data_IF_006973350176
#
_entry.id   IF_006973350176
#
_cell.length_a   1.000
_cell.length_b   1.000
_cell.length_c   1.000
_cell.angle_alpha   90.00
_cell.angle_beta   90.00
_cell.angle_gamma   90.00
#
_symmetry.space_group_name_H-M   'P 1'
#
loop_
_entity.id
_entity.type
_entity.pdbx_description
1 polymer ?
#
# COMPACT_ATOMS: atom_id res chain seq x y z
N UNK A 1 8.55 -5.28 -6.14
CA UNK A 1 7.50 -4.43 -6.13
C UNK A 1 6.17 -5.09 -5.91
N UNK A 2 5.56 -4.54 -5.46
CA UNK A 2 3.88 -4.63 -5.27
C UNK A 2 2.72 -3.63 -5.05
N UNK A 3 1.71 -3.52 -5.69
CA UNK A 3 0.73 -2.57 -5.46
C UNK A 3 0.61 -1.91 -4.24
N UNK A 4 1.22 -0.59 -4.45
CA UNK A 4 1.09 0.32 -2.97
C UNK A 4 -0.46 0.74 -2.67
N UNK A 5 -0.35 0.53 -1.39
CA UNK A 5 -1.64 1.15 -0.33
C UNK A 5 -1.48 2.68 0.08
N UNK A 6 -0.49 2.92 0.15
CA UNK A 6 -0.68 4.50 -0.36
C UNK A 6 -1.58 5.65 -0.65
N UNK A 7 -1.87 4.87 -2.36
CA UNK A 7 -2.40 5.39 -3.26
C UNK A 7 -4.07 5.02 -2.82
N UNK A 8 -4.71 4.41 -2.26
CA UNK A 8 -5.74 3.65 -2.39
C UNK A 8 -6.71 5.12 -1.94
N UNK A 9 -6.42 5.69 -0.59
CA UNK A 9 -7.19 6.80 -0.36
C UNK A 9 -7.94 7.87 -1.56
N UNK A 10 -6.33 8.42 -1.76
CA UNK A 10 -6.17 8.96 -3.31
C UNK A 10 -6.61 8.49 -4.75
N UNK A 11 -6.62 7.75 -4.83
CA UNK A 11 -7.45 6.64 -6.13
C UNK A 11 -8.62 6.58 -6.17
N UNK A 12 -9.56 5.87 -4.67
CA UNK A 12 -10.68 6.19 -4.49
C UNK A 12 -11.64 7.61 -4.92
N UNK A 13 -10.87 8.51 -4.55
CA UNK A 13 -11.34 9.99 -4.47
C UNK A 13 -11.44 10.40 -5.72
N UNK A 14 -10.12 10.03 -6.49
CA UNK A 14 -10.06 10.40 -8.27
C UNK A 14 -11.31 9.52 -8.68
N UNK A 15 -10.93 8.34 -8.41
CA UNK A 15 -11.68 7.50 -9.54
C UNK A 15 -13.46 7.36 -8.98
N UNK A 16 -13.87 7.97 -7.94
CA UNK A 16 -15.02 8.15 -7.75
C UNK A 16 -15.91 9.67 -8.37
N UNK A 17 -14.77 10.67 -8.97
CA UNK A 17 -15.02 11.69 -9.48
C UNK A 17 -16.07 11.81 -10.44
N UNK A 18 -16.99 12.14 -10.65
CA UNK A 18 -18.21 12.08 -11.74
C UNK A 18 -17.19 12.98 -13.47
N UNK A 19 -16.23 13.62 -13.03
CA UNK A 19 -15.72 14.22 -14.41
C UNK A 19 -14.68 13.81 -14.60
N UNK A 20 -13.40 12.91 -13.74
CA UNK A 20 -12.12 12.01 -14.30
C UNK A 20 -12.67 10.50 -14.23
N UNK A 21 -13.29 9.85 -13.34
CA UNK A 21 -13.56 8.48 -13.45
C UNK A 21 -12.34 7.79 -13.38
N UNK A 22 -11.99 6.13 -13.92
CA UNK A 22 -10.75 5.55 -14.12
C UNK A 22 -10.03 6.39 -15.13
N UNK A 23 -10.30 7.08 -15.96
CA UNK A 23 -9.27 7.15 -16.97
C UNK A 23 -8.45 8.42 -16.57
N UNK A 24 -9.02 9.47 -15.69
CA UNK A 24 -8.68 10.41 -15.01
C UNK A 24 -7.41 10.18 -14.16
N UNK A 25 -8.00 8.78 -12.85
CA UNK A 25 -6.97 7.93 -12.12
C UNK A 25 -6.05 7.94 -12.91
N UNK A 26 -5.67 7.25 -14.44
CA UNK A 26 -4.72 6.34 -15.03
C UNK A 26 -4.13 7.56 -15.33
N UNK A 27 -4.45 8.42 -15.96
CA UNK A 27 -3.64 9.64 -16.37
C UNK A 27 -2.79 10.38 -15.37
N UNK A 28 -3.68 10.47 -13.98
CA UNK A 28 -2.53 10.60 -13.12
C UNK A 28 -1.72 9.85 -12.52
N UNK A 29 -1.85 8.65 -12.57
CA UNK A 29 -0.56 7.55 -12.39
C UNK A 29 0.55 7.98 -13.02
N UNK A 30 0.16 7.92 -14.82
CA UNK A 30 1.03 8.04 -15.70
C UNK A 30 2.37 9.47 -14.78
N UNK A 31 1.48 10.61 -15.11
CA UNK A 31 1.93 12.21 -14.89
C UNK A 31 2.50 12.00 -13.93
N UNK A 32 2.25 10.89 -12.63
CA UNK A 32 2.79 11.54 -10.95
C UNK A 32 3.83 9.95 -11.21
N UNK A 33 3.90 9.00 -12.08
CA UNK A 33 4.93 8.17 -11.76
C UNK A 33 6.32 8.73 -12.95
N UNK A 34 5.87 9.73 -14.20
CA UNK A 34 7.30 10.18 -14.46
C UNK A 34 7.67 11.21 -13.56
N UNK A 35 6.77 12.10 -12.93
CA UNK A 35 7.54 13.11 -11.87
C UNK A 35 8.07 12.09 -10.77
N UNK A 36 7.27 11.27 -10.43
CA UNK A 36 8.60 10.00 -9.29
C UNK A 36 9.82 9.99 -9.78
N UNK A 37 10.39 9.05 -11.05
CA UNK A 37 11.13 9.11 -11.82
C UNK A 37 11.88 9.82 -11.57
N UNK A 38 11.87 11.26 -12.41
CA UNK A 38 12.89 12.15 -12.44
C UNK A 38 13.08 12.27 -11.31
N UNK A 39 12.04 12.46 -10.38
CA UNK A 39 12.60 12.78 -8.63
C UNK A 39 13.25 11.44 -8.10
N UNK A 40 13.20 10.55 -8.55
CA UNK A 40 13.95 9.43 -8.04
C UNK A 40 15.49 9.48 -8.63
N UNK A 41 15.96 9.92 -10.16
CA UNK A 41 17.16 10.53 -10.83
C UNK A 41 17.82 11.31 -10.05
N UNK A 42 17.02 12.51 -9.28
CA UNK A 42 17.40 13.42 -8.51
C UNK A 42 17.91 13.15 -7.02
N UNK A 43 17.70 11.90 -6.50
CA UNK A 43 17.33 11.90 -5.36
C UNK A 43 18.61 12.48 -4.43
N UNK A 44 19.87 11.94 -5.04
CA UNK A 44 21.08 12.82 -4.36
C UNK A 44 21.11 14.21 -3.61
N UNK A 45 19.90 15.22 -4.42
CA UNK A 45 19.86 16.47 -4.23
C UNK A 45 19.27 16.95 -2.90
N UNK A 46 17.77 15.63 -2.75
CA UNK A 46 17.02 16.02 -1.50
C UNK A 46 16.62 14.82 -0.86
N UNK A 47 17.85 13.40 -0.97
CA UNK A 47 17.23 12.49 0.01
C UNK A 47 17.59 13.00 1.15
N UNK A 48 18.53 14.37 1.54
CA UNK A 48 18.73 14.80 2.50
C UNK A 48 17.60 15.59 3.73
N UNK A 49 16.10 15.50 3.41
CA UNK A 49 15.43 15.75 3.77
C UNK A 49 14.27 14.55 3.90
N UNK A 50 14.07 13.72 3.27
CA UNK A 50 13.56 12.60 3.67
C UNK A 50 14.41 11.51 5.18
N UNK A 51 14.46 12.43 6.23
CA UNK A 51 14.74 11.53 7.48
C UNK A 51 14.33 10.28 8.25
N UNK A 52 14.97 9.53 8.99
CA UNK A 52 14.64 7.85 9.34
C UNK A 52 13.16 8.33 10.27
N UNK A 53 12.86 9.43 11.00
CA UNK A 53 11.28 9.97 11.69
C UNK A 53 10.71 9.74 10.04
N UNK A 54 10.86 10.89 9.16
CA UNK A 54 10.23 11.15 8.34
C UNK A 54 9.31 9.78 7.76
N UNK A 55 10.45 9.08 7.48
CA UNK A 55 9.94 7.84 6.88
C UNK A 55 9.04 6.58 7.85
N UNK A 56 9.76 6.73 8.86
CA UNK A 56 8.58 5.95 10.08
C UNK A 56 7.53 6.80 10.15
N UNK A 57 7.16 7.80 10.54
CA UNK A 57 5.94 8.91 10.24
C UNK A 57 4.87 8.10 9.42
N UNK A 58 5.44 8.46 7.84
CA UNK A 58 4.88 7.91 6.71
C UNK A 58 4.29 6.28 6.50
N UNK A 59 5.63 5.34 7.16
CA UNK A 59 4.76 4.21 7.25
C UNK A 59 4.00 3.71 8.11
N UNK A 60 3.72 4.43 8.99
CA UNK A 60 2.51 4.04 10.47
C UNK A 60 1.47 4.95 10.04
N UNK A 61 1.10 5.95 9.30
CA UNK A 61 0.33 6.77 8.70
C UNK A 61 -0.31 6.12 7.76
N UNK A 62 0.34 5.02 6.61
CA UNK A 62 -0.39 4.31 5.83
C UNK A 62 -0.48 3.33 5.97
N UNK A 63 -0.08 2.62 7.59
CA UNK A 63 -0.85 1.68 7.89
C UNK A 63 -1.95 2.11 9.04
N UNK A 64 -1.89 3.09 9.82
CA UNK A 64 -3.30 4.19 10.27
C UNK A 64 -5.15 4.36 9.14
N UNK A 65 -4.06 4.81 7.85
CA UNK A 65 -5.45 4.79 7.05
C UNK A 65 -5.63 3.98 6.27
N UNK A 66 -5.25 2.70 6.80
CA UNK A 66 -6.02 1.38 5.78
C UNK A 66 -6.81 0.22 6.91
N UNK A 67 -6.27 1.24 8.41
CA UNK A 67 -7.40 0.00 9.19
C UNK A 67 -8.88 0.32 8.83
N UNK A 68 -9.29 1.16 8.46
CA UNK A 68 -10.80 1.55 7.86
C UNK A 68 -10.94 0.47 6.89
N UNK A 69 -9.86 0.42 5.69
CA UNK A 69 -10.44 -0.01 5.05
C UNK A 69 -10.19 -1.77 4.99
N UNK A 70 -9.39 -2.03 6.43
CA UNK A 70 -9.87 -3.30 7.02
C UNK A 70 -10.86 -4.36 7.36
N UNK A 71 -11.61 -3.02 8.30
CA UNK A 71 -12.85 -3.39 9.18
C UNK A 71 -14.20 -2.80 8.10
N UNK A 72 -14.01 -2.18 7.31
CA UNK A 72 -15.16 -2.31 6.02
C UNK A 72 -14.90 -3.47 5.25
N UNK A 73 -13.80 -3.77 5.13
CA UNK A 73 -13.73 -5.26 4.17
C UNK A 73 -14.64 -6.38 4.76
N UNK A 74 -13.93 -6.17 6.52
CA UNK A 74 -14.38 -7.67 7.38
C UNK A 74 -16.03 -7.42 7.43
N UNK A 75 -16.27 -6.36 7.43
CA UNK A 75 -18.20 -5.39 7.95
C UNK A 75 -18.59 -6.68 6.32
N UNK A 76 -17.79 -6.73 5.35
CA UNK A 76 -18.64 -7.54 4.70
C UNK A 76 -18.69 -6.50 2.79
N UNK A 77 -17.87 -5.24 3.28
CA UNK A 77 -18.11 -4.21 2.35
C UNK A 77 -18.94 -2.61 2.50
N UNK A 78 -18.52 -1.69 3.20
CA UNK A 78 -19.58 -0.62 3.16
C UNK A 78 -20.31 -0.51 2.54
N UNK A 79 -21.76 0.05 2.81
CA UNK A 79 -22.43 0.49 1.77
C UNK A 79 -24.18 -0.62 1.69
N UNK A 80 -23.36 -1.83 1.52
CA UNK A 80 -24.21 -3.32 1.79
C UNK A 80 -25.03 -2.91 2.65
N UNK A 81 -26.22 -3.72 1.98
CA UNK A 81 -27.37 -3.93 3.52
C UNK A 81 -27.12 -5.08 4.69
N UNK A 82 -25.60 -5.61 4.04
CA UNK A 82 -25.98 -6.88 4.82
C UNK A 82 -24.40 -6.51 6.00
N UNK A 83 -23.99 -4.98 5.91
CA UNK A 83 -22.62 -4.87 6.62
C UNK A 83 -23.00 -5.26 8.10
N UNK A 84 -21.66 -5.87 8.47
CA UNK A 84 -21.67 -6.29 10.00
C UNK A 84 -22.68 -7.31 9.86
N UNK A 85 -23.08 -8.23 9.39
CA UNK A 85 -24.28 -9.68 9.50
C UNK A 85 -23.52 -10.46 10.13
N UNK A 86 -23.69 -10.72 11.29
CA UNK A 86 -23.09 -12.36 11.82
C UNK A 86 -22.06 -12.87 11.06
N UNK A 87 -22.64 -13.39 9.97
CA UNK A 87 -21.53 -14.54 9.13
C UNK A 87 -20.57 -13.78 8.32
N UNK A 88 -20.64 -12.22 8.56
CA UNK A 88 -19.68 -11.69 7.74
C UNK A 88 -17.92 -11.73 9.19
N UNK A 89 -18.91 -11.18 10.32
CA UNK A 89 -17.64 -10.96 11.55
C UNK A 89 -17.51 -12.14 11.56
N UNK A 90 -18.38 -13.49 11.78
CA UNK A 90 -17.84 -14.97 12.26
C UNK A 90 -16.87 -15.52 11.20
N UNK A 91 -16.65 -15.22 9.42
CA UNK A 91 -15.76 -15.45 8.84
C UNK A 91 -14.48 -14.71 8.42
N UNK A 92 -15.02 -13.41 9.08
CA UNK A 92 -13.28 -12.85 9.26
C UNK A 92 -12.58 -13.13 10.07
N UNK A 93 -13.34 -13.21 11.45
CA UNK A 93 -12.44 -13.59 12.91
C UNK A 93 -12.27 -14.45 12.76
N UNK A 94 -12.89 -15.74 12.02
CA UNK A 94 -12.33 -17.19 11.84
C UNK A 94 -10.76 -17.23 11.05
N UNK A 95 -10.85 -16.05 9.87
CA UNK A 95 -10.02 -15.61 9.33
C UNK A 95 -8.69 -15.27 9.99
N UNK A 96 -9.23 -14.19 10.82
CA UNK A 96 -8.05 -13.86 11.46
C UNK A 96 -7.32 -14.73 12.71
N UNK A 97 -8.05 -15.35 13.77
CA UNK A 97 -7.89 -16.86 14.51
C UNK A 97 -6.76 -17.67 13.64
N UNK A 98 -7.33 -17.78 12.37
CA UNK A 98 -5.75 -19.04 11.52
C UNK A 98 -4.67 -18.17 11.14
N UNK A 99 -4.72 -16.65 11.03
CA UNK A 99 -3.74 -16.04 10.57
C UNK A 99 -2.71 -15.71 12.08
N UNK A 100 -3.18 -15.85 13.01
CA UNK A 100 -2.55 -15.88 14.26
C UNK A 100 -1.70 -17.01 15.04
N UNK A 101 -2.86 -17.71 14.80
CA UNK A 101 -2.55 -19.65 15.13
C UNK A 101 -1.53 -20.10 14.08
N UNK A 102 -1.53 -19.74 12.89
CA UNK A 102 -0.61 -19.93 12.14
C UNK A 102 0.35 -19.14 11.83
N UNK A 103 0.85 -18.05 12.29
CA UNK A 103 1.92 -17.41 12.86
C UNK A 103 2.71 -17.53 14.21
N UNK A 104 1.86 -18.07 14.88
CA UNK A 104 2.99 -18.82 16.02
C UNK A 104 3.44 -20.60 15.89
N UNK A 105 2.08 -21.48 15.16
CA UNK A 105 2.75 -22.40 14.75
C UNK A 105 4.00 -22.38 13.71
N UNK A 106 3.60 -21.83 12.66
CA UNK A 106 5.34 -21.72 11.81
C UNK A 106 6.04 -21.28 11.94
N UNK A 107 7.05 -21.72 11.80
CA UNK A 107 8.68 -21.54 12.15
C UNK A 107 9.59 -20.92 10.91
N UNK A 108 10.66 -20.11 11.60
CA UNK A 108 11.31 -19.52 10.50
C UNK A 108 11.07 -18.41 9.45
N UNK A 109 11.10 -18.96 8.40
CA UNK A 109 10.40 -18.36 7.08
C UNK A 109 9.26 -18.17 7.34
N UNK A 110 8.08 -19.63 7.28
CA UNK A 110 7.06 -19.61 7.26
C UNK A 110 6.05 -18.81 7.80
N UNK A 111 6.55 -18.55 8.90
CA UNK A 111 5.43 -17.62 9.79
C UNK A 111 5.06 -16.30 8.91
N UNK A 112 5.97 -16.04 7.54
CA UNK A 112 5.46 -14.81 6.86
C UNK A 112 4.09 -15.30 6.04
N UNK A 113 3.76 -16.72 5.90
CA UNK A 113 3.11 -17.76 5.22
C UNK A 113 1.59 -17.71 5.79
N UNK A 114 1.77 -17.02 7.24
CA UNK A 114 0.61 -16.86 8.01
C UNK A 114 -0.50 -16.22 7.42
N UNK A 115 -0.53 -15.26 6.32
CA UNK A 115 -1.86 -14.17 5.62
C UNK A 115 -2.05 -15.37 4.80
N UNK A 116 -1.42 -16.14 3.81
CA UNK A 116 -1.93 -17.31 2.96
C UNK A 116 -2.57 -17.86 3.55
N UNK A 117 -2.02 -19.00 4.25
CA UNK A 117 -3.05 -19.81 5.27
C UNK A 117 -4.13 -19.09 5.80
N UNK A 118 -3.69 -18.40 6.40
CA UNK A 118 -5.68 -17.79 6.80
C UNK A 118 -6.56 -17.58 5.51
N UNK A 119 -6.00 -17.19 4.22
CA UNK A 119 -7.06 -16.84 2.83
C UNK A 119 -7.59 -17.95 2.75
N UNK A 120 -6.31 -19.06 2.73
CA UNK A 120 -6.87 -20.31 2.18
C UNK A 120 -7.95 -20.86 2.70
N UNK A 121 -7.92 -20.89 4.45
CA UNK A 121 -8.36 -21.98 5.22
C UNK A 121 -9.89 -21.01 5.67
N UNK A 122 -9.93 -19.23 4.93
CA UNK A 122 -10.78 -18.89 5.46
C UNK A 122 -11.84 -18.78 4.19
N UNK A 123 -11.63 -18.64 3.04
CA UNK A 123 -11.98 -18.97 1.73
C UNK A 123 -12.26 -20.59 1.56
N UNK A 124 -12.10 -21.84 2.49
CA UNK A 124 -12.77 -22.61 2.73
C UNK A 124 -14.14 -22.55 3.51
N UNK A 125 -13.15 -21.74 4.62
CA UNK A 125 -14.51 -21.41 5.50
C UNK A 125 -16.16 -21.15 4.86
N UNK A 126 -15.85 -20.11 3.86
CA UNK A 126 -16.81 -19.46 3.06
C UNK A 126 -17.22 -20.25 2.09
N UNK A 127 -17.03 -21.29 1.86
CA UNK A 127 -17.28 -22.22 0.68
C UNK A 127 -17.87 -23.01 1.28
N UNK A 128 -18.07 -23.62 2.94
CA UNK A 128 -18.50 -24.41 3.81
C UNK A 128 -19.79 -23.46 3.90
N UNK A 129 -19.97 -22.53 4.17
CA UNK A 129 -21.53 -21.69 3.95
C UNK A 129 -22.23 -22.19 3.10
N UNK A 130 -21.80 -21.41 1.84
CA UNK A 130 -22.63 -21.69 1.06
C UNK A 130 -23.29 -23.25 0.50
N UNK A 131 -22.81 -24.54 0.52
CA UNK A 131 -22.67 -25.42 0.18
C UNK A 131 -23.85 -25.79 1.23
N UNK A 132 -23.43 -25.42 2.72
CA UNK A 132 -24.52 -25.25 3.57
C UNK A 132 -25.56 -24.57 3.33
N UNK A 133 -25.76 -23.40 2.65
CA UNK A 133 -26.68 -22.59 2.73
C UNK A 133 -27.06 -22.11 3.40
N UNK A 134 -25.96 -21.58 4.57
CA UNK A 134 -26.28 -20.56 5.60
C UNK A 134 -25.95 -19.12 5.45
N UNK A 135 -25.35 -18.83 4.40
CA UNK A 135 -24.94 -17.35 3.51
C UNK A 135 -24.32 -17.36 2.66
N UNK A 136 -25.06 -16.42 1.43
CA UNK A 136 -24.69 -16.33 0.05
C UNK A 136 -23.05 -15.29 0.00
N UNK A 137 -21.76 -16.18 0.03
CA UNK A 137 -21.15 -15.47 0.38
C UNK A 137 -19.86 -15.43 -0.67
N UNK A 138 -20.39 -16.12 -2.03
CA UNK A 138 -19.13 -16.65 -2.99
C UNK A 138 -20.27 -16.48 -4.16
N UNK A 139 -19.98 -15.97 -5.06
CA UNK A 139 -20.64 -16.12 -6.71
C UNK A 139 -19.24 -16.53 -7.58
N UNK A 140 -19.58 -18.02 -7.90
CA UNK A 140 -19.23 -18.86 -8.87
C UNK A 140 -18.76 -18.32 -10.01
N UNK A 141 -19.75 -17.86 -10.59
CA UNK A 141 -20.56 -17.69 -11.83
C UNK A 141 -19.66 -16.59 -12.40
N UNK A 142 -18.65 -15.65 -11.49
CA UNK A 142 -17.41 -14.88 -12.39
C UNK A 142 -16.33 -15.38 -12.28
N UNK A 143 -15.83 -16.65 -12.09
CA UNK A 143 -15.05 -17.64 -12.95
C UNK A 143 -15.30 -18.34 -14.18
N UNK A 144 -16.50 -19.04 -13.66
CA UNK A 144 -16.96 -19.92 -15.22
C UNK A 144 -17.15 -18.66 -16.67
N UNK A 145 -17.78 -17.23 -15.93
CA UNK A 145 -18.06 -16.16 -17.03
C UNK A 145 -16.55 -15.66 -17.47
N UNK A 146 -15.46 -15.43 -16.49
CA UNK A 146 -13.93 -14.76 -17.00
C UNK A 146 -13.69 -16.05 -17.69
N UNK A 147 -13.94 -17.09 -17.44
CA UNK A 147 -12.80 -18.85 -18.57
C UNK A 147 -14.07 -18.92 -19.87
N UNK A 148 -15.12 -18.36 -19.63
CA UNK A 148 -16.39 -18.46 -20.95
C UNK A 148 -15.50 -17.10 -21.92
N UNK A 149 -15.42 -16.17 -21.41
CA UNK A 149 -15.27 -14.33 -22.10
C UNK A 149 -13.40 -14.99 -22.53
N UNK A 150 -12.94 -15.15 -21.88
CA UNK A 150 -11.38 -14.29 -21.86
C UNK A 150 -10.71 -15.59 -21.98
N UNK A 151 -10.73 -16.86 -21.69
CA UNK A 151 -10.53 -17.70 -21.94
C UNK A 151 -9.03 -18.19 -20.89
N UNK A 152 -8.33 -19.55 -21.37
CA UNK A 152 -7.45 -19.47 -20.07
C UNK A 152 -6.39 -19.53 -19.91
N UNK A 153 -5.75 -18.42 -21.30
CA UNK A 153 -4.58 -17.43 -21.59
C UNK A 153 -5.02 -16.18 -21.81
N UNK A 154 -4.53 -14.98 -21.53
CA UNK A 154 -4.26 -13.97 -21.58
C UNK A 154 -3.30 -13.02 -21.67
N UNK A 155 -3.20 -12.09 -22.68
CA UNK A 155 -2.13 -11.40 -22.44
C UNK A 155 -2.63 -9.97 -22.01
N UNK A 156 -2.18 -9.32 -20.68
CA UNK A 156 -2.73 -7.97 -20.39
C UNK A 156 -2.69 -7.13 -21.50
N UNK A 157 -3.49 -6.61 -21.85
CA UNK A 157 -3.48 -5.24 -22.88
C UNK A 157 -2.63 -4.04 -21.44
N UNK A 158 -1.83 -3.05 -22.11
CA UNK A 158 -1.79 -1.87 -21.70
C UNK A 158 -2.56 -0.63 -21.82
N UNK A 159 -2.72 -0.32 -21.14
CA UNK A 159 -4.09 1.15 -20.87
C UNK A 159 -4.29 2.06 -22.12
N UNK A 160 -2.83 1.92 -22.77
CA UNK A 160 -2.44 2.67 -24.01
C UNK A 160 -3.42 2.15 -25.26
N UNK A 161 -3.47 0.77 -24.81
CA UNK A 161 -3.90 -0.09 -26.17
C UNK A 161 -5.48 -0.30 -25.96
N UNK A 162 -5.93 -0.01 -24.89
CA UNK A 162 -7.29 -0.31 -24.45
C UNK A 162 -8.40 1.12 -25.05
N UNK A 163 -9.80 0.81 -25.05
CA UNK A 163 -10.45 2.05 -25.21
C UNK A 163 -10.47 3.13 -23.99
N UNK A 164 -9.72 2.80 -22.58
CA UNK A 164 -9.78 3.37 -22.28
C UNK A 164 -8.64 4.78 -22.09
N UNK A 165 -9.10 6.12 -22.56
CA UNK A 165 -7.73 7.07 -23.09
C UNK A 165 -7.67 7.83 -22.07
N UNK A 166 -6.32 7.65 -21.19
CA UNK A 166 -5.91 8.51 -19.37
C UNK A 166 -6.50 10.29 -19.97
N UNK A 167 -6.63 10.58 -19.01
CA UNK A 167 -7.39 11.79 -18.89
C UNK A 167 -6.62 12.64 -17.63
N UNK A 168 -6.04 14.21 -18.52
CA UNK A 168 -4.99 14.11 -17.83
C UNK A 168 -5.26 15.77 -17.05
N UNK A 169 -5.48 15.76 -15.89
CA UNK A 169 -5.90 16.76 -15.28
C UNK A 169 -5.21 17.25 -13.91
N UNK A 170 -5.00 18.49 -13.90
CA UNK A 170 -3.95 19.08 -12.70
C UNK A 170 -3.57 19.06 -11.49
N UNK A 171 -5.19 19.26 -10.99
CA UNK A 171 -5.68 18.66 -9.64
C UNK A 171 -5.34 17.31 -9.19
N UNK A 172 -5.47 16.31 -9.96
CA UNK A 172 -5.70 14.80 -9.84
C UNK A 172 -3.72 14.66 -9.91
N UNK A 173 -3.35 15.22 -11.17
CA UNK A 173 -1.96 15.16 -10.87
C UNK A 173 -1.17 15.60 -9.41
N UNK A 174 -1.31 16.52 -9.44
CA UNK A 174 -0.54 17.56 -7.79
C UNK A 174 -0.98 16.61 -6.34
N UNK A 175 -2.21 15.97 -6.14
CA UNK A 175 -3.13 14.87 -5.41
C UNK A 175 -1.89 13.35 -5.64
N UNK A 176 -1.67 13.02 -6.47
CA UNK A 176 -0.95 11.79 -6.64
C UNK A 176 0.14 12.15 -6.78
N UNK A 177 1.05 13.29 -7.28
CA UNK A 177 2.60 13.85 -7.01
C UNK A 177 2.98 13.98 -5.87
N UNK A 178 2.31 14.20 -4.65
CA UNK A 178 2.42 14.08 -3.49
C UNK A 178 2.59 12.66 -3.01
N UNK A 179 1.62 11.74 -3.23
CA UNK A 179 1.29 10.36 -2.47
C UNK A 179 2.57 9.79 -3.04
N UNK A 180 3.54 9.87 -4.64
CA UNK A 180 4.37 9.90 -4.99
C UNK A 180 5.77 10.41 -4.50
N UNK A 181 5.93 11.14 -3.51
CA UNK A 181 6.55 11.86 -3.00
C UNK A 181 6.91 10.67 -1.63
N UNK A 182 5.99 10.73 -0.97
CA UNK A 182 5.02 9.38 0.09
C UNK A 182 5.90 8.10 -0.41
N UNK A 183 5.36 7.59 -1.39
CA UNK A 183 5.95 6.14 -2.02
C UNK A 183 7.82 6.24 -2.15
N UNK A 184 8.21 7.43 -2.31
CA UNK A 184 9.71 7.60 -2.41
C UNK A 184 10.40 8.02 -0.90
N UNK A 185 9.68 8.17 0.27
CA UNK A 185 10.02 8.22 0.91
C UNK A 185 9.72 7.01 1.83
N UNK A 186 8.49 6.14 1.47
CA UNK A 186 8.91 4.19 1.80
C UNK A 186 10.00 3.85 0.86
N UNK A 187 10.34 3.80 -0.26
CA UNK A 187 10.76 2.82 -0.47
C UNK A 187 12.38 3.12 -0.55
N UNK A 188 12.69 4.50 -0.31
CA UNK A 188 14.06 5.27 0.35
C UNK A 188 14.38 4.57 2.12
N UNK A 189 13.12 4.22 2.76
CA UNK A 189 13.37 3.57 4.19
C UNK A 189 14.15 1.83 3.72
N UNK A 190 12.73 1.36 2.84
CA UNK A 190 12.91 -0.06 2.62
C UNK A 190 14.30 -0.64 2.20
N UNK A 191 14.86 0.27 1.08
CA UNK A 191 15.65 -0.04 0.13
C UNK A 191 17.21 0.62 1.38
N UNK A 192 16.62 1.24 2.11
CA UNK A 192 18.30 1.26 2.79
C UNK A 192 17.77 0.09 4.22
N UNK A 193 16.55 -0.39 4.60
CA UNK A 193 16.59 -1.42 5.90
C UNK A 193 17.37 -2.50 5.23
N UNK A 194 16.78 -3.04 3.60
CA UNK A 194 17.58 -4.22 2.76
C UNK A 194 19.19 -4.27 2.93
N UNK A 195 19.37 -2.62 2.86
CA UNK A 195 20.99 -2.79 2.61
C UNK A 195 21.95 -2.61 4.32
N UNK A 196 21.15 -1.99 5.44
CA UNK A 196 21.56 -2.21 6.49
C UNK A 196 21.55 -3.83 7.53
N UNK A 197 20.01 -4.10 6.75
CA UNK A 197 19.90 -5.59 7.54
C UNK A 197 20.03 -6.84 6.82
N UNK A 198 20.25 -6.81 5.63
CA UNK A 198 20.90 -8.09 4.69
C UNK A 198 22.51 -8.09 4.04
N UNK A 199 22.75 -6.32 3.85
CA UNK A 199 24.33 -6.39 3.14
C UNK A 199 24.99 -6.03 4.32
N UNK A 200 24.60 -5.32 5.28
CA UNK A 200 25.22 -4.87 6.30
C UNK A 200 26.43 -3.75 5.95
N UNK A 201 25.60 -2.98 5.06
CA UNK A 201 26.14 -1.68 4.80
C UNK A 201 24.96 -0.41 4.85
N UNK A 202 25.71 0.29 4.40
CA UNK A 202 24.87 1.98 3.65
C UNK A 202 24.26 1.65 2.47
N UNK A 203 23.73 2.29 2.28
CA UNK A 203 23.07 2.46 0.50
C UNK A 203 23.88 3.59 -0.24
N UNK A 204 24.51 2.71 -1.57
CA UNK A 204 24.26 3.89 -2.38
C UNK A 204 23.64 4.89 -2.77
N UNK A 205 24.20 6.21 -3.21
CA UNK A 205 23.45 6.95 -3.83
C UNK A 205 23.00 6.59 -4.85
N UNK A 206 23.65 5.85 -5.96
CA UNK A 206 23.38 4.88 -7.36
C UNK A 206 22.35 4.07 -7.02
N UNK A 207 22.44 3.59 -6.31
CA UNK A 207 21.51 2.29 -5.85
C UNK A 207 20.01 2.64 -5.28
N UNK A 208 19.86 3.88 -4.36
CA UNK A 208 18.89 4.76 -4.21
C UNK A 208 17.92 5.05 -5.48
N UNK A 209 18.91 6.27 -6.23
CA UNK A 209 18.33 6.53 -7.33
C UNK A 209 17.64 5.56 -8.56
N UNK A 210 18.40 4.50 -8.52
CA UNK A 210 18.22 3.52 -9.36
C UNK A 210 16.72 3.13 -9.11
N UNK A 211 16.90 2.47 -7.62
CA UNK A 211 15.87 2.29 -7.00
C UNK A 211 14.01 3.12 -7.12
N UNK A 212 14.56 4.26 -6.96
CA UNK A 212 13.34 5.31 -7.26
C UNK A 212 12.68 5.56 -8.69
N UNK A 213 14.09 5.71 -9.03
CA UNK A 213 13.62 5.73 -10.71
C UNK A 213 12.62 4.88 -11.57
N UNK A 214 13.20 3.27 -10.89
CA UNK A 214 12.12 2.34 -11.41
C UNK A 214 10.59 2.23 -10.82
N UNK A 215 11.04 2.74 -9.90
CA UNK A 215 9.53 3.03 -8.62
C UNK A 215 8.77 3.70 -9.64
N UNK A 216 9.16 5.15 -9.75
CA UNK A 216 8.47 6.19 -10.54
C UNK A 216 8.38 5.20 -12.42
N UNK A 217 9.21 4.89 -12.88
CA UNK A 217 8.82 5.07 -14.64
C UNK A 217 8.23 3.74 -14.79
N UNK A 218 8.45 2.72 -13.31
CA UNK A 218 7.62 1.57 -14.04
C UNK A 218 5.90 1.81 -14.16
N UNK A 219 5.42 2.27 -13.17
CA UNK A 219 3.85 3.16 -12.82
C UNK A 219 3.85 3.35 -14.46
N UNK A 220 4.58 4.50 -14.94
CA UNK A 220 4.20 5.22 -15.98
C UNK A 220 4.03 4.50 -17.60
N UNK A 221 5.02 3.20 -17.59
CA UNK A 221 5.19 2.24 -18.80
C UNK A 221 4.16 1.37 -18.49
N UNK A 222 3.18 1.02 -17.78
CA UNK A 222 2.09 -0.14 -17.50
C UNK A 222 0.96 0.43 -17.40
N UNK A 223 0.64 1.71 -17.41
CA UNK A 223 -0.57 2.81 -16.81
C UNK A 223 -1.54 1.80 -16.02
N UNK A 224 -0.40 0.47 -15.13
CA UNK A 224 -1.17 -0.36 -13.71
C UNK A 224 -1.05 0.34 -12.59
N UNK A 225 -1.82 0.23 -11.23
CA UNK A 225 -2.14 0.95 -10.30
C UNK A 225 -0.47 1.03 -10.18
N UNK A 226 -0.41 1.84 -9.01
CA UNK A 226 1.15 2.41 -8.61
C UNK A 226 1.59 1.33 -7.85
N UNK A 227 2.77 0.82 -8.46
CA UNK A 227 3.98 -0.59 -7.72
C UNK A 227 4.99 0.81 -6.89
N UNK A 228 5.28 0.39 -5.66
CA UNK A 228 6.03 0.36 -5.04
C UNK A 228 6.77 -1.05 -4.45
N UNK A 229 8.30 -0.28 -3.42
CA UNK A 229 8.45 -1.13 -2.26
C UNK A 229 7.95 -1.76 -1.86
N UNK A 230 7.82 -3.09 -1.85
CA UNK A 230 7.42 -3.83 -0.28
C UNK A 230 7.12 -4.09 0.73
N UNK A 231 7.16 -3.11 1.78
CA UNK A 231 7.97 -3.14 3.01
C UNK A 231 8.11 -4.54 3.61
N UNK A 232 6.96 -5.52 3.07
CA UNK A 232 6.69 -7.03 4.78
C UNK A 232 8.35 -7.42 3.52
N UNK A 233 8.19 -7.71 2.33
CA UNK A 233 9.37 -8.48 1.84
C UNK A 233 10.98 -8.48 2.62
N UNK A 234 11.28 -6.80 2.83
CA UNK A 234 12.47 -6.40 3.52
C UNK A 234 12.70 -7.55 5.08
N UNK A 235 11.13 -7.79 5.79
CA UNK A 235 11.99 -8.82 6.89
C UNK A 235 11.52 -9.77 5.99
N UNK A 236 11.62 -10.56 5.09
CA UNK A 236 11.35 -11.99 4.86
C UNK A 236 13.10 -11.96 4.38
N UNK A 237 13.44 -11.01 3.69
CA UNK A 237 15.06 -10.32 3.10
C UNK A 237 16.15 -10.74 4.05
N UNK A 238 15.94 -9.83 5.40
CA UNK A 238 16.12 -9.46 6.38
C UNK A 238 16.64 -10.94 7.11
N UNK A 239 15.88 -11.62 7.31
CA UNK A 239 16.15 -13.33 7.91
C UNK A 239 16.30 -13.60 7.23
N UNK A 240 16.29 -14.27 5.79
CA UNK A 240 16.88 -14.89 5.06
C UNK A 240 18.29 -14.99 4.37
N UNK A 241 18.52 -14.04 4.41
CA UNK A 241 20.10 -12.92 3.92
C UNK A 241 19.77 -13.57 2.67
N UNK A 242 18.72 -13.67 1.60
CA UNK A 242 18.59 -14.34 -0.18
C UNK A 242 18.63 -12.81 -0.57
N UNK A 243 19.55 -12.91 -1.18
CA UNK A 243 19.73 -11.30 -1.41
C UNK A 243 20.03 -11.56 -3.44
N UNK A 244 20.20 -12.70 -3.92
CA UNK A 244 20.49 -13.07 -5.02
C UNK A 244 19.26 -12.41 -5.90
N UNK A 245 19.97 -11.93 -7.26
CA UNK A 245 19.06 -11.40 -8.58
C UNK A 245 18.65 -13.02 -8.65
N UNK A 246 18.79 -14.06 -9.19
CA UNK A 246 18.32 -14.86 -9.63
C UNK A 246 17.58 -15.25 -9.09
N UNK A 247 17.57 -15.28 -7.75
CA UNK A 247 16.25 -15.74 -6.89
C UNK A 247 15.18 -15.30 -7.21
N UNK A 248 15.31 -13.87 -7.29
CA UNK A 248 14.01 -12.63 -7.53
C UNK A 248 13.91 -12.86 -8.82
N UNK A 249 14.44 -12.84 -9.71
CA UNK A 249 14.21 -13.05 -11.52
C UNK A 249 13.77 -14.13 -11.43
N UNK A 250 13.60 -15.40 -10.47
CA UNK A 250 12.70 -16.13 -10.56
C UNK A 250 11.42 -16.22 -9.97
N UNK A 251 11.48 -15.36 -9.53
CA UNK A 251 10.05 -14.81 -8.37
C UNK A 251 9.39 -14.21 -9.30
N UNK A 252 9.71 -13.38 -9.99
CA UNK A 252 9.27 -12.19 -10.82
C UNK A 252 8.64 -13.28 -12.19
N UNK A 253 9.25 -13.75 -12.91
CA UNK A 253 8.91 -15.07 -13.56
C UNK A 253 7.92 -15.60 -13.29
N UNK A 254 7.62 -16.36 -12.02
CA UNK A 254 6.64 -17.02 -12.04
C UNK A 254 5.26 -16.19 -12.14
N UNK A 255 5.35 -14.76 -11.37
CA UNK A 255 4.36 -14.24 -11.23
C UNK A 255 3.49 -13.56 -12.37
N UNK A 256 4.97 -13.37 -13.40
CA UNK A 256 4.59 -13.04 -15.02
C UNK A 256 3.66 -13.78 -15.39
N UNK A 257 4.00 -15.36 -15.13
CA UNK A 257 3.69 -16.39 -15.73
C UNK A 257 2.35 -16.67 -15.19
N UNK A 258 2.02 -16.29 -14.05
CA UNK A 258 0.60 -16.45 -13.40
C UNK A 258 0.10 -15.31 -13.69
N UNK A 259 0.71 -14.21 -13.96
CA UNK A 259 -0.54 -12.93 -14.94
C UNK A 259 -0.99 -13.83 -15.92
N UNK A 260 -0.65 -14.43 -16.80
CA UNK A 260 -1.24 -15.13 -18.10
C UNK A 260 -2.38 -15.64 -17.69
N UNK A 261 -2.52 -16.64 -17.00
CA UNK A 261 -3.48 -17.52 -16.69
C UNK A 261 -5.08 -16.59 -15.88
N UNK A 262 -5.59 -15.88 -16.87
CA UNK A 262 -7.19 -15.09 -15.98
C UNK A 262 -7.79 -15.88 -15.41
N UNK A 263 -7.75 -17.55 -14.95
CA UNK A 263 -8.52 -17.67 -13.97
C UNK A 263 -7.99 -18.05 -12.88
N UNK A 264 -6.86 -17.83 -12.58
CA UNK A 264 -6.23 -17.46 -10.96
C UNK A 264 -6.77 -15.60 -10.80
N UNK A 265 -6.94 -15.45 -11.89
CA UNK A 265 -7.49 -14.07 -11.30
C UNK A 265 -8.60 -14.02 -10.77
N UNK A 266 -9.81 -14.75 -11.61
CA UNK A 266 -10.88 -14.79 -11.15
C UNK A 266 -11.37 -15.57 -10.15
N UNK A 267 -9.80 -16.19 -9.59
CA UNK A 267 -10.27 -16.77 -8.16
C UNK A 267 -10.13 -16.19 -7.13
N UNK A 268 -8.94 -15.56 -7.65
CA UNK A 268 -8.49 -14.37 -6.76
C UNK A 268 -9.72 -13.04 -6.37
N UNK A 269 -10.98 -12.13 -7.36
CA UNK A 269 -11.78 -11.96 -7.36
C UNK A 269 -12.95 -12.49 -6.47
N UNK A 270 -13.19 -13.62 -6.64
CA UNK A 270 -14.01 -14.45 -6.07
C UNK A 270 -13.83 -14.57 -4.63
N UNK A 271 -12.80 -14.29 -3.85
CA UNK A 271 -12.37 -14.19 -2.52
C UNK A 271 -13.52 -13.37 -2.09
N UNK A 272 -14.39 -13.77 -0.66
CA UNK A 272 -15.05 -12.59 -0.15
C UNK A 272 -14.67 -11.69 0.29
N UNK A 273 -15.01 -10.57 0.33
CA UNK A 273 -14.39 -9.29 1.26
C UNK A 273 -14.46 -9.56 2.56
N UNK A 274 -15.24 -10.38 3.78
CA UNK A 274 -15.11 -10.50 4.92
C UNK A 274 -13.69 -11.73 5.36
N UNK A 275 -13.29 -12.62 4.49
CA UNK A 275 -11.82 -13.57 4.05
C UNK A 275 -10.71 -12.33 4.11
N UNK A 276 -10.92 -11.27 3.08
CA UNK A 276 -9.63 -10.28 3.19
C UNK A 276 -9.54 -9.31 4.44
N UNK A 277 -11.01 -9.12 5.20
CA UNK A 277 -10.62 -8.31 5.96
C UNK A 277 -9.84 -8.81 7.18
N UNK A 278 -10.50 -10.05 7.61
CA UNK A 278 -9.78 -10.70 8.63
C UNK A 278 -8.35 -11.04 8.58
N UNK A 279 -7.61 -11.02 6.83
CA UNK A 279 -6.32 -10.76 6.31
C UNK A 279 -5.51 -9.87 6.58
N UNK A 280 -6.12 -8.56 6.01
CA UNK A 280 -5.84 -7.48 6.04
C UNK A 280 -5.81 -6.39 6.95
N UNK A 281 -6.73 -7.28 7.97
CA UNK A 281 -6.23 -6.38 9.65
C UNK A 281 -4.83 -6.50 10.52
N UNK A 282 -4.32 -8.06 9.65
CA UNK A 282 -3.60 -8.48 10.43
C UNK A 282 -2.26 -8.32 9.42
N UNK A 283 -2.06 -7.72 8.10
CA UNK A 283 -1.25 -7.15 7.34
C UNK A 283 -1.02 -6.27 7.77
N UNK A 284 -2.29 -4.67 7.53
CA UNK A 284 -2.36 -3.49 8.27
C UNK A 284 -1.66 -2.98 9.00
N UNK A 285 -1.91 -3.56 10.23
CA UNK A 285 -1.69 -4.09 12.24
C UNK A 285 -0.09 -4.21 11.98
N UNK A 286 0.52 -4.88 11.20
CA UNK A 286 2.12 -5.39 10.61
C UNK A 286 2.53 -4.30 10.02
N UNK A 287 2.24 -3.47 9.00
CA UNK A 287 2.80 -2.35 9.11
C UNK A 287 2.69 -1.45 9.64
N UNK A 288 1.62 -1.07 10.54
CA UNK A 288 1.91 -0.23 11.39
C UNK A 288 3.25 -0.57 12.72
N UNK A 289 3.06 -1.36 12.85
CA UNK A 289 3.91 -2.37 13.86
C UNK A 289 5.48 -2.15 13.01
N UNK A 290 5.53 -2.14 11.75
CA UNK A 290 7.13 -1.93 11.07
C UNK A 290 7.82 -0.33 11.50
N UNK A 291 6.48 0.62 11.04
CA UNK A 291 6.80 1.43 11.21
C UNK A 291 7.15 2.11 12.69
N UNK A 292 6.45 2.03 13.46
CA UNK A 292 7.05 1.70 14.72
C UNK A 292 8.42 1.03 14.79
N UNK A 293 9.01 0.31 14.61
CA UNK A 293 9.86 -0.21 14.81
C UNK A 293 10.74 0.50 14.01
N UNK A 294 10.64 0.92 12.84
CA UNK A 294 11.40 2.11 12.63
C UNK A 294 11.95 3.22 13.25
N UNK A 295 10.71 3.51 13.81
CA UNK A 295 10.54 4.60 14.71
C UNK A 295 12.00 4.69 15.86
N UNK A 296 11.47 3.17 16.22
CA UNK A 296 12.69 2.65 17.11
C UNK A 296 13.68 3.06 17.04
N UNK A 297 14.28 2.70 15.80
CA UNK A 297 15.56 2.77 15.44
C UNK A 297 16.32 4.18 15.67
N UNK A 298 15.33 5.13 15.82
CA UNK A 298 15.76 6.88 16.04
C UNK A 298 15.91 7.38 17.30
N UNK A 299 16.12 8.49 16.98
CA UNK A 299 16.76 9.24 18.35
C UNK A 299 15.60 9.64 18.99
N UNK A 300 15.11 8.83 20.34
CA UNK A 300 13.69 9.35 21.03
C UNK A 300 14.21 10.83 22.26
N UNK A 301 14.02 11.38 21.11
CA UNK A 301 14.29 13.29 21.89
C UNK A 301 13.11 14.14 21.78
N UNK A 302 13.06 14.90 22.21
CA UNK A 302 12.47 16.50 22.47
C UNK A 302 11.87 16.81 21.10
N UNK A 303 12.90 16.86 20.18
CA UNK A 303 12.55 16.93 18.92
C UNK A 303 12.13 15.93 17.92
N UNK A 304 11.85 14.64 18.41
CA UNK A 304 11.09 13.40 17.35
C UNK A 304 10.22 13.29 18.07
N UNK A 305 9.67 13.65 19.44
CA UNK A 305 8.22 13.76 19.96
C UNK A 305 7.36 14.68 19.27
N UNK A 306 8.13 15.68 19.06
CA UNK A 306 7.15 17.13 18.73
C UNK A 306 6.88 17.03 17.28
N UNK A 307 8.23 16.45 16.50
CA UNK A 307 7.39 15.88 15.03
C UNK A 307 6.42 14.56 14.58
N UNK A 308 6.98 13.66 15.49
CA UNK A 308 5.84 12.68 15.79
C UNK A 308 4.03 13.09 16.25
N UNK A 309 4.43 13.45 17.16
CA UNK A 309 2.74 13.65 17.83
C UNK A 309 2.11 14.69 16.82
N UNK A 310 2.78 16.28 16.07
CA UNK A 310 2.24 17.33 15.70
C UNK A 310 2.06 16.48 14.44
N UNK A 311 2.82 15.96 13.50
CA UNK A 311 2.77 15.30 12.27
C UNK A 311 1.14 13.97 11.92
N UNK A 312 1.03 12.90 13.23
CA UNK A 312 0.03 12.23 13.11
C UNK A 312 -1.04 13.19 13.72
N UNK A 313 -1.04 14.38 14.42
CA UNK A 313 -2.32 15.05 14.92
C UNK A 313 -2.67 15.79 14.11
N UNK A 314 -2.10 16.47 13.06
CA UNK A 314 -2.68 17.16 11.56
C UNK A 314 -2.97 16.00 10.96
N UNK A 315 -2.17 15.58 10.61
CA UNK A 315 -2.14 14.16 9.37
C UNK A 315 -3.34 13.48 9.35
N UNK A 316 -3.38 12.68 10.34
CA UNK A 316 -4.67 11.33 10.91
C UNK A 316 -5.87 12.57 10.97
N UNK A 317 -5.46 13.59 12.08
CA UNK A 317 -6.79 14.49 12.83
C UNK A 317 -7.31 15.00 11.55
N UNK A 318 -6.87 15.58 10.42
CA UNK A 318 -7.93 15.99 9.59
C UNK A 318 -8.36 15.01 8.62
N UNK A 319 -8.30 13.76 8.42
CA UNK A 319 -9.08 12.79 8.11
C UNK A 319 -10.69 12.57 8.51
N UNK A 320 -10.05 12.74 9.95
CA UNK A 320 -11.50 12.37 11.38
C UNK A 320 -12.08 13.49 11.71
N UNK A 321 -12.19 14.81 10.37
CA UNK A 321 -12.73 15.70 10.69
C UNK A 321 -14.21 15.16 9.68
N UNK A 322 -15.03 15.69 10.37
CA UNK A 322 -16.49 15.75 9.40
C UNK A 322 -16.90 16.89 8.21
N UNK A 323 -16.42 17.95 8.68
CA UNK A 323 -16.12 19.21 7.57
C UNK A 323 -14.73 19.37 6.82
N UNK A 324 -15.52 20.01 5.81
CA UNK A 324 -13.65 20.19 4.77
C UNK A 324 -13.49 21.66 5.77
N UNK A 325 -11.85 20.70 6.19
CA UNK A 325 -10.98 21.77 7.00
C UNK A 325 -10.24 22.62 6.34
N UNK A 326 -10.02 22.78 4.93
CA UNK A 326 -9.28 23.55 4.33
C UNK A 326 -11.18 24.47 3.35
N UNK A 327 -12.20 24.70 3.85
CA UNK A 327 -13.17 25.14 3.38
C UNK A 327 -12.21 26.77 2.75
N UNK A 328 -11.77 27.51 3.33
CA UNK A 328 -11.24 29.08 3.20
C UNK A 328 -9.74 28.95 2.54
N UNK A 329 -9.50 27.64 2.19
CA UNK A 329 -8.13 27.29 1.16
C UNK A 329 -8.64 27.23 -0.15
N UNK A 330 -8.15 27.50 -1.64
CA UNK A 330 -8.21 26.97 -2.85
C UNK A 330 -7.80 25.55 -2.85
N UNK A 331 -9.44 25.24 -3.40
CA UNK A 331 -9.92 23.55 -3.89
C UNK A 331 -8.64 22.97 -3.86
N UNK A 332 -7.88 23.00 -4.73
CA UNK A 332 -6.42 22.05 -4.57
C UNK A 332 -5.93 21.21 -3.25
N UNK A 333 -5.90 22.25 -2.52
CA UNK A 333 -5.71 22.54 -0.86
C UNK A 333 -6.74 21.20 -0.19
N UNK A 334 -7.85 21.27 -0.40
CA UNK A 334 -8.62 20.53 -0.06
C UNK A 334 -8.82 19.57 -0.67
N UNK A 335 -8.43 18.98 -1.86
CA UNK A 335 -8.38 17.71 -2.66
C UNK A 335 -7.31 17.17 -2.28
N UNK A 336 -6.53 17.74 -1.71
CA UNK A 336 -5.07 17.03 -1.48
C UNK A 336 -5.10 16.33 -0.27
N UNK A 337 -5.62 16.93 1.18
CA UNK A 337 -5.67 16.79 2.22
C UNK A 337 -7.08 16.49 2.97
N UNK A 338 -7.51 16.75 2.95
CA UNK A 338 -9.16 16.52 3.45
C UNK A 338 -9.39 14.93 3.29
N UNK A 339 -8.90 14.28 2.38
CA UNK A 339 -9.00 12.66 2.69
C UNK A 339 -7.88 11.99 2.16
N UNK A 340 -6.68 12.44 2.74
CA UNK A 340 -5.41 12.05 2.76
C UNK A 340 -4.29 11.86 3.93
N UNK A 341 -4.80 11.26 5.22
CA UNK A 341 -3.77 10.84 5.68
C UNK A 341 -2.39 11.28 5.86
N UNK A 342 -2.09 10.49 4.90
CA UNK A 342 -0.53 9.97 4.96
C UNK A 342 0.53 11.76 4.09
N UNK A 343 -0.54 12.05 2.90
CA UNK A 343 0.49 13.40 2.42
C UNK A 343 0.06 14.13 3.48
N UNK A 344 -0.81 14.56 4.55
CA UNK A 344 -1.22 15.56 5.71
C UNK A 344 0.18 15.25 6.45
N UNK A 345 0.67 13.64 6.96
CA UNK A 345 1.71 13.34 7.73
C UNK A 345 2.83 13.64 6.96
N UNK A 346 2.97 13.45 6.01
CA UNK A 346 4.21 13.31 5.28
C UNK A 346 4.60 15.20 5.14
N UNK A 347 4.32 15.49 4.79
CA UNK A 347 4.05 17.10 4.66
C UNK A 347 4.92 17.82 5.92
N UNK A 348 3.87 17.64 7.33
CA UNK A 348 4.37 18.47 8.61
C UNK A 348 5.29 17.84 8.81
N UNK A 349 5.93 16.02 8.81
CA UNK A 349 7.06 15.60 9.19
C UNK A 349 7.80 16.18 8.71
N UNK A 350 8.23 16.11 7.18
CA UNK A 350 8.86 17.13 6.21
C UNK A 350 9.07 18.36 7.13
N UNK A 351 8.28 19.39 7.16
CA UNK A 351 8.28 21.00 7.70
C UNK A 351 8.88 21.00 8.59
N UNK A 352 8.66 20.31 10.07
CA UNK A 352 9.06 20.12 11.12
C UNK A 352 10.70 19.57 11.20
N UNK A 353 10.69 18.53 10.19
CA UNK A 353 12.14 18.03 10.58
C UNK A 353 13.06 18.95 9.47
N UNK A 354 12.58 19.68 8.80
CA UNK A 354 13.71 20.97 8.44
C UNK A 354 14.04 21.86 9.21
N UNK A 355 12.49 22.51 9.94
CA UNK A 355 12.60 23.56 10.37
C UNK A 355 13.08 23.83 12.01
N UNK A 356 12.92 22.45 12.93
CA UNK A 356 13.22 22.32 14.01
C UNK A 356 14.93 22.41 14.44
N UNK A 357 15.57 23.43 14.91
CA UNK A 357 16.84 23.08 15.34
C UNK A 357 17.52 21.37 15.66
N UNK A 358 18.13 20.57 14.82
CA UNK A 358 18.91 19.70 15.52
C UNK A 358 19.90 19.63 16.52
N UNK A 359 19.15 19.73 17.85
CA UNK A 359 20.24 19.08 19.33
C UNK A 359 21.79 19.09 18.31
N UNK A 360 22.43 19.61 18.98
CA UNK A 360 23.68 19.48 18.57
C UNK A 360 24.39 18.42 19.86
N UNK A 361 24.14 17.19 19.69
CA UNK A 361 24.63 16.05 20.57
C UNK A 361 26.32 16.10 20.00
N UNK A 362 26.89 16.79 21.36
CA UNK A 362 28.08 17.38 21.48
C UNK A 362 27.91 15.14 22.00
N UNK A 363 28.61 14.51 21.17
CA UNK A 363 29.98 13.48 21.88
C UNK A 363 30.75 12.71 20.07
#
# INVERSE_FOLDING_TARGET
MGVSFTFLGSLLVISTNPDLGYEGMVGAIIMGGIFEGIVGLSAKYWRRFLTPVVSACVVIAIGLSLLSVGMDSWGGVSGVEDFGAWYHLFVGTFTLIVCLVSRYLLKGVYKNLNILVGLVLGYLMATVFIVSGIAPMLDFSSVSQTISQVGYFSLPTLVFFTEHKPIFDIGAFFTIAIVFLVSAAETTGATTAVCTGALHRDIKVEELQGSLAVDGFSNSIFGCLPLTSFSQNVGLVTMTGVINRFTICIGALILILASLFPPLGAFFNSIPQSVLGGCTVMMFGSIMYEGIKMLKDCVFDDRTMIIVSLSFCIGVGLTQTTGNFFSAFPQAVGDVFNGNAVAGVFIVSLLLSLFLPKEKNEK
#
